data_IF_341545732529
#
_entry.id   IF_341545732529
#
_cell.length_a   1.000
_cell.length_b   1.000
_cell.length_c   1.000
_cell.angle_alpha   90.00
_cell.angle_beta   90.00
_cell.angle_gamma   90.00
#
_symmetry.space_group_name_H-M   'P 1'
#
loop_
_entity.id
_entity.type
_entity.pdbx_description
1 polymer ?
#
# COMPACT_ATOMS: atom_id res chain seq x y z
N UNK A 1 42.87 28.84 -1.67
CA UNK A 1 41.93 27.75 -2.20
C UNK A 1 42.03 26.51 -1.90
N UNK A 2 41.85 25.91 -0.86
CA UNK A 2 42.73 24.11 -0.32
C UNK A 2 41.31 23.46 -1.18
N UNK A 3 41.57 22.81 -2.26
CA UNK A 3 40.50 21.73 -3.04
C UNK A 3 40.25 21.01 -2.09
N UNK A 4 39.23 20.56 -1.38
CA UNK A 4 38.83 19.84 -0.57
C UNK A 4 38.67 18.24 -1.52
N UNK A 5 39.02 17.46 -0.88
CA UNK A 5 39.90 16.37 -1.98
C UNK A 5 38.53 15.52 -2.76
N UNK A 6 38.84 15.09 -3.81
CA UNK A 6 37.70 13.95 -4.42
C UNK A 6 36.80 12.87 -3.65
N UNK A 7 37.86 12.39 -2.80
CA UNK A 7 37.78 11.48 -2.41
C UNK A 7 36.96 11.54 -1.37
N UNK A 8 36.56 13.03 -0.15
CA UNK A 8 35.81 13.14 0.01
C UNK A 8 34.35 13.07 -0.47
N UNK A 9 34.01 13.68 -1.57
CA UNK A 9 32.95 13.84 -2.48
C UNK A 9 32.43 12.65 -2.85
N UNK A 10 33.37 11.73 -3.45
CA UNK A 10 33.11 10.44 -3.75
C UNK A 10 32.15 9.78 -2.23
N UNK A 11 33.02 9.43 -1.44
CA UNK A 11 32.49 8.84 -0.02
C UNK A 11 30.94 9.62 0.55
N UNK A 12 30.92 10.84 0.21
CA UNK A 12 29.37 11.49 0.52
C UNK A 12 28.69 11.30 -0.10
N UNK A 13 28.94 11.13 -1.70
CA UNK A 13 28.25 10.36 -2.54
C UNK A 13 27.48 9.12 -2.60
N UNK A 14 28.48 7.85 -2.24
CA UNK A 14 28.20 6.82 -2.00
C UNK A 14 27.14 6.80 -0.74
N UNK A 15 27.88 7.49 0.24
CA UNK A 15 26.74 7.37 1.35
C UNK A 15 25.69 8.15 1.43
N UNK A 16 25.24 9.24 0.70
CA UNK A 16 23.95 9.83 0.19
C UNK A 16 22.85 8.67 -0.77
N UNK A 17 24.04 8.13 -1.58
CA UNK A 17 23.01 6.90 -2.38
C UNK A 17 22.66 5.69 -1.63
N UNK A 18 23.21 5.72 -0.45
CA UNK A 18 22.90 4.43 0.52
C UNK A 18 21.63 4.80 1.66
N UNK A 19 21.05 6.14 1.47
CA UNK A 19 20.74 6.34 2.14
C UNK A 19 18.77 6.10 1.45
N UNK A 20 19.25 6.31 0.38
CA UNK A 20 17.80 6.01 -0.83
C UNK A 20 17.05 5.17 -0.15
N UNK A 21 15.48 5.12 0.88
CA UNK A 21 14.95 3.75 0.70
C UNK A 21 13.66 3.99 -0.74
N UNK A 22 13.82 3.11 -1.24
CA UNK A 22 12.28 2.89 -2.20
C UNK A 22 11.31 2.71 -1.89
N UNK A 23 10.41 2.98 -1.87
CA UNK A 23 9.01 2.65 -1.86
C UNK A 23 8.57 1.77 -3.09
N UNK A 24 8.02 0.63 -2.77
CA UNK A 24 7.19 -0.45 -3.06
C UNK A 24 5.56 0.01 -3.28
N UNK A 25 5.10 0.03 -4.41
CA UNK A 25 3.43 0.08 -4.66
C UNK A 25 2.93 -1.10 -5.79
N UNK A 26 2.24 -1.55 -5.32
CA UNK A 26 1.67 -2.67 -5.77
C UNK A 26 0.74 -2.70 -7.01
N UNK A 27 0.83 -2.89 -8.19
CA UNK A 27 0.22 -2.67 -9.36
C UNK A 27 -0.74 -3.98 -9.88
N UNK A 28 -1.38 -4.32 -9.80
CA UNK A 28 -2.35 -5.82 -10.38
C UNK A 28 -3.52 -5.42 -11.15
N UNK A 29 -3.47 -7.12 -12.36
CA UNK A 29 -4.91 -7.10 -12.16
C UNK A 29 -5.67 -8.07 -11.86
N UNK A 30 -7.00 -7.63 -11.38
CA UNK A 30 -7.89 -8.43 -10.99
C UNK A 30 -8.77 -8.51 -11.76
N UNK A 31 -9.28 -10.39 -11.84
CA UNK A 31 -10.69 -10.99 -12.68
C UNK A 31 -11.66 -10.65 -11.02
N UNK A 32 -11.31 -11.74 -10.55
CA UNK A 32 -12.43 -11.49 -9.30
C UNK A 32 -11.89 -11.74 -8.17
N UNK A 33 -11.19 -12.28 -7.38
CA UNK A 33 -10.70 -11.95 -5.97
C UNK A 33 -9.16 -12.27 -5.95
N UNK A 34 -8.46 -10.85 -5.49
CA UNK A 34 -7.12 -11.10 -5.25
C UNK A 34 -6.84 -10.62 -3.49
N UNK A 35 -6.11 -11.56 -3.15
CA UNK A 35 -5.43 -10.76 -1.44
C UNK A 35 -4.42 -10.58 -1.49
N UNK A 36 -4.02 -9.91 -0.67
CA UNK A 36 -2.30 -9.16 -0.22
C UNK A 36 -2.35 -9.07 1.45
N UNK A 37 -1.00 -9.73 1.85
CA UNK A 37 -0.46 -9.79 3.29
C UNK A 37 0.53 -8.88 3.41
N UNK A 38 0.32 -8.26 4.52
CA UNK A 38 1.79 -7.21 5.34
C UNK A 38 1.17 -7.52 6.77
N UNK A 39 2.64 -8.20 6.99
CA UNK A 39 3.18 -8.29 8.90
C UNK A 39 3.55 -7.04 9.43
N UNK A 40 2.53 -6.61 10.13
CA UNK A 40 2.86 -5.99 11.24
C UNK A 40 4.02 -6.02 12.15
N UNK A 41 4.46 -6.01 12.53
CA UNK A 41 5.91 -6.21 13.25
C UNK A 41 5.49 -5.62 15.10
N UNK A 42 4.57 -4.68 15.75
CA UNK A 42 4.49 -3.78 16.33
C UNK A 42 2.73 -3.96 17.05
N UNK A 43 2.47 -4.38 17.85
CA UNK A 43 0.73 -3.84 18.26
C UNK A 43 1.10 -2.28 18.45
N UNK A 44 -0.09 -1.60 18.18
CA UNK A 44 -0.29 0.30 18.09
C UNK A 44 0.36 0.14 17.31
N UNK A 45 0.97 -0.50 16.10
CA UNK A 45 1.28 0.51 14.76
C UNK A 45 0.07 1.17 13.70
N UNK A 46 0.12 2.31 13.35
CA UNK A 46 -1.11 2.85 12.26
C UNK A 46 -0.63 2.55 10.73
N UNK A 47 -1.41 1.50 9.89
CA UNK A 47 -1.44 1.06 8.86
C UNK A 47 -1.89 2.14 8.18
N UNK A 48 -1.71 2.61 7.22
CA UNK A 48 -2.12 3.74 6.12
C UNK A 48 -2.29 2.89 4.33
N UNK A 49 -3.30 2.88 4.33
CA UNK A 49 -3.58 2.19 2.96
C UNK A 49 -4.26 3.02 1.86
N UNK A 50 -3.76 2.97 0.46
CA UNK A 50 -4.72 3.80 -0.23
C UNK A 50 -4.78 2.61 -1.78
N UNK A 51 -6.06 2.71 -2.61
CA UNK A 51 -6.22 2.47 -3.52
C UNK A 51 -7.06 3.19 -4.87
N UNK A 52 -5.85 3.02 -6.13
CA UNK A 52 -7.21 3.23 -6.94
C UNK A 52 -7.55 2.26 -8.55
N UNK A 53 -8.60 2.33 -8.89
CA UNK A 53 -8.58 1.38 -10.13
C UNK A 53 -8.82 2.34 -10.93
N UNK A 54 -7.60 1.70 -12.06
CA UNK A 54 -7.00 2.17 -13.25
C UNK A 54 -7.86 1.85 -14.19
N UNK A 55 -8.87 3.00 -14.96
CA UNK A 55 -9.67 2.32 -15.94
C UNK A 55 -8.52 3.37 -17.13
N UNK A 56 -8.31 2.56 -18.34
CA UNK A 56 -7.80 3.31 -19.62
C UNK A 56 -9.11 3.61 -20.08
N UNK A 57 -9.71 4.89 -20.79
CA UNK A 57 -10.52 4.91 -21.05
C UNK A 57 -10.82 4.18 -22.68
N UNK A 58 -12.12 4.00 -22.98
CA UNK A 58 -12.29 3.14 -24.20
C UNK A 58 -14.12 2.52 -24.64
N UNK A 59 -14.60 2.68 -23.56
CA UNK A 59 -15.80 2.29 -24.21
C UNK A 59 -17.25 2.36 -23.26
N UNK A 60 -18.45 3.53 -23.87
CA UNK A 60 -19.39 3.94 -23.56
C UNK A 60 -20.70 2.82 -22.54
N UNK A 61 -19.74 1.81 -21.98
CA UNK A 61 -20.59 1.18 -20.71
C UNK A 61 -20.35 0.84 -19.60
N UNK A 62 -18.97 1.78 -19.50
CA UNK A 62 -18.30 1.07 -17.64
C UNK A 62 -19.29 1.99 -16.74
N UNK A 63 -20.70 1.18 -16.09
CA UNK A 63 -21.14 1.57 -14.95
C UNK A 63 -20.04 1.82 -13.87
N UNK A 64 -20.20 2.71 -13.01
CA UNK A 64 -18.76 2.97 -12.06
C UNK A 64 -18.79 1.66 -11.05
N UNK A 65 -18.45 0.58 -11.80
CA UNK A 65 -18.53 -0.74 -10.65
C UNK A 65 -17.09 -0.93 -10.03
N UNK A 66 -16.89 0.08 -9.04
CA UNK A 66 -16.02 0.25 -8.49
C UNK A 66 -15.40 -1.32 -7.79
N UNK A 67 -14.52 -1.61 -6.83
CA UNK A 67 -14.21 -2.87 -6.15
C UNK A 67 -14.45 -2.58 -4.96
N UNK A 68 -14.50 -3.63 -4.27
CA UNK A 68 -14.74 -4.08 -2.95
C UNK A 68 -13.73 -4.17 -2.41
N UNK A 69 -12.99 -3.75 -1.25
CA UNK A 69 -12.07 -4.02 -0.19
C UNK A 69 -12.67 -4.67 1.40
N UNK A 70 -11.91 -5.94 1.56
CA UNK A 70 -11.97 -6.65 2.84
C UNK A 70 -10.52 -6.13 3.57
N UNK A 71 -10.54 -5.90 4.79
CA UNK A 71 -9.26 -5.92 5.71
C UNK A 71 -9.74 -6.63 6.97
N UNK A 72 -8.22 -7.52 7.00
CA UNK A 72 -8.63 -8.61 7.96
C UNK A 72 -7.51 -8.39 9.11
N UNK A 73 -7.74 -8.51 10.17
CA UNK A 73 -6.56 -8.57 11.19
C UNK A 73 -5.79 -10.00 11.46
N UNK A 74 -4.56 -10.44 12.25
CA UNK A 74 -4.03 -11.57 12.40
C UNK A 74 -4.90 -12.65 12.81
N UNK A 75 -5.98 -12.43 13.63
CA UNK A 75 -7.12 -13.25 14.51
C UNK A 75 -8.22 -13.48 12.60
N UNK A 76 -8.28 -13.63 11.88
CA UNK A 76 -8.66 -13.13 10.83
C UNK A 76 -10.60 -12.57 11.06
N UNK A 77 -10.34 -11.87 12.27
CA UNK A 77 -11.67 -10.36 12.49
C UNK A 77 -11.35 -9.78 11.11
N UNK A 78 -12.49 -9.25 10.64
CA UNK A 78 -13.02 -7.94 9.74
C UNK A 78 -12.52 -6.71 10.71
N UNK A 79 -11.96 -5.93 9.85
CA UNK A 79 -11.36 -4.60 10.81
C UNK A 79 -12.39 -3.57 9.54
N UNK A 80 -12.34 -3.64 8.50
CA UNK A 80 -13.34 -2.71 7.76
C UNK A 80 -13.64 -3.45 6.54
N UNK A 81 -14.57 -3.29 6.12
CA UNK A 81 -15.04 -3.07 4.30
C UNK A 81 -15.33 -1.80 3.28
N UNK A 82 -14.87 -1.66 2.49
CA UNK A 82 -15.39 -0.56 1.21
C UNK A 82 -15.88 -1.41 0.17
N UNK A 83 -17.11 -0.87 -0.59
CA UNK A 83 -18.18 -1.07 -1.18
C UNK A 83 -17.74 -0.42 -2.48
N UNK A 84 -18.08 -1.04 -3.17
CA UNK A 84 -18.46 -0.50 -4.74
C UNK A 84 -17.31 0.63 -5.31
N UNK A 85 -16.40 0.99 -4.59
CA UNK A 85 -15.23 2.15 -4.17
C UNK A 85 -13.97 2.22 -5.69
N UNK A 86 -14.25 3.15 -6.37
CA UNK A 86 -13.26 3.26 -8.08
C UNK A 86 -11.46 3.92 -6.65
N UNK A 87 -11.45 4.05 -5.53
CA UNK A 87 -10.05 4.62 -4.70
C UNK A 87 -10.88 5.26 -3.26
N UNK A 88 -9.65 4.63 -2.64
CA UNK A 88 -10.34 5.28 -1.17
C UNK A 88 -8.63 5.45 -0.55
N UNK A 89 -8.36 6.19 0.58
CA UNK A 89 -7.74 6.17 1.60
C UNK A 89 -7.54 5.81 3.22
N UNK A 90 -7.11 5.39 3.79
CA UNK A 90 -7.81 4.70 5.08
C UNK A 90 -6.46 4.53 6.12
N UNK A 91 -6.97 4.51 7.03
CA UNK A 91 -5.99 4.34 7.99
C UNK A 91 -6.62 3.26 9.23
N UNK A 92 -5.85 2.46 9.70
CA UNK A 92 -5.99 2.06 11.27
C UNK A 92 -4.87 1.95 11.76
N UNK A 93 -5.13 1.66 13.10
CA UNK A 93 -4.35 1.18 14.52
C UNK A 93 -4.44 0.07 13.96
N UNK A 94 -3.32 -1.23 13.65
CA UNK A 94 -3.11 -2.40 14.45
C UNK A 94 -2.50 -2.75 15.69
N UNK A 95 -4.24 -3.35 16.38
CA UNK A 95 -4.14 -3.67 17.98
C UNK A 95 -3.53 -4.97 18.21
N UNK A 96 -3.00 -5.45 16.82
CA UNK A 96 -2.35 -6.75 17.48
C UNK A 96 -1.48 -6.78 16.04
N UNK A 97 -0.18 -7.41 16.55
CA UNK A 97 1.23 -7.53 15.48
C UNK A 97 0.76 -8.78 14.59
N UNK A 98 1.51 -8.92 13.58
CA UNK A 98 1.16 -10.04 12.93
C UNK A 98 0.51 -9.76 11.20
N UNK A 99 -0.07 -10.52 10.36
CA UNK A 99 -0.05 -10.83 9.45
C UNK A 99 -1.52 -10.28 8.77
N UNK A 100 -1.64 -9.22 8.91
CA UNK A 100 -3.22 -8.21 7.99
C UNK A 100 -3.32 -8.15 6.83
N UNK A 101 -4.57 -8.89 6.41
CA UNK A 101 -4.81 -9.28 4.91
C UNK A 101 -5.49 -8.15 4.07
N UNK A 102 -5.87 -7.95 2.98
CA UNK A 102 -6.66 -7.31 1.60
C UNK A 102 -7.08 -8.03 0.91
N UNK A 103 -8.34 -8.18 0.62
CA UNK A 103 -9.13 -9.09 -0.06
C UNK A 103 -9.36 -7.86 -0.99
N UNK A 104 -9.07 -7.86 -2.09
CA UNK A 104 -10.16 -6.80 -2.87
C UNK A 104 -10.90 -7.98 -4.08
N UNK A 105 -12.28 -7.30 -4.25
CA UNK A 105 -13.26 -8.23 -4.96
C UNK A 105 -13.82 -7.39 -6.39
N UNK A 106 -13.74 -8.20 -7.23
CA UNK A 106 -14.21 -7.06 -8.61
C UNK A 106 -15.57 -7.92 -8.88
N UNK A 107 -16.22 -6.89 -8.80
CA UNK A 107 -17.88 -7.35 -9.49
C UNK A 107 -17.87 -7.10 -11.33
N UNK A 108 -16.74 -6.29 -11.85
CA UNK A 108 -17.07 -6.20 -13.06
C UNK A 108 -16.86 -7.11 -13.99
N UNK A 109 -17.43 -7.70 -14.84
CA UNK A 109 -17.63 -8.89 -15.93
C UNK A 109 -16.36 -8.69 -16.64
N UNK A 110 -15.52 -7.46 -16.59
CA UNK A 110 -14.16 -7.30 -17.41
C UNK A 110 -13.08 -7.28 -15.83
N UNK A 111 -11.78 -7.36 -16.60
CA UNK A 111 -10.35 -7.59 -15.86
C UNK A 111 -10.46 -6.01 -15.81
N UNK A 112 -10.28 -5.58 -13.85
CA UNK A 112 -9.84 -4.17 -13.35
C UNK A 112 -8.64 -3.70 -13.30
N UNK A 113 -7.73 -2.78 -13.58
CA UNK A 113 -6.38 -2.75 -12.50
C UNK A 113 -6.23 -2.03 -11.20
N UNK A 114 -5.86 -2.32 -10.68
CA UNK A 114 -5.56 -1.59 -8.74
C UNK A 114 -4.13 -1.18 -8.76
N UNK A 115 -4.04 -0.16 -8.64
CA UNK A 115 -2.81 0.38 -7.99
C UNK A 115 -3.46 0.10 -6.66
N UNK A 116 -2.29 -0.22 -5.42
CA UNK A 116 -2.89 -0.37 -3.96
C UNK A 116 -1.40 -0.61 -3.18
N UNK A 117 -1.29 0.51 -2.66
CA UNK A 117 -0.47 1.33 -1.83
C UNK A 117 -0.85 0.59 -0.14
N UNK A 118 0.17 -0.10 0.66
CA UNK A 118 0.02 -0.41 2.39
C UNK A 118 1.10 0.12 2.69
N UNK A 119 1.51 0.78 3.86
CA UNK A 119 2.58 1.63 4.67
C UNK A 119 2.28 1.13 6.36
N UNK A 120 3.25 0.67 7.03
CA UNK A 120 3.14 0.69 8.35
C UNK A 120 4.02 2.19 8.78
N UNK A 121 3.20 2.76 9.77
CA UNK A 121 3.35 4.05 10.61
C UNK A 121 3.93 3.95 12.02
N UNK A 122 5.56 3.31 12.36
CA UNK A 122 5.73 3.31 13.68
C UNK A 122 6.51 4.59 13.93
N UNK A 123 5.55 4.40 15.61
CA UNK A 123 6.04 5.68 15.56
C UNK A 123 6.79 5.35 17.34
N UNK A 124 8.03 5.16 17.69
CA UNK A 124 8.87 5.14 18.81
C UNK A 124 8.83 6.07 19.63
N UNK A 125 7.84 6.39 20.68
CA UNK A 125 8.07 6.90 21.66
C UNK A 125 8.83 6.85 22.53
N UNK A 126 10.15 7.64 22.44
CA UNK A 126 11.30 7.70 23.22
C UNK A 126 10.89 8.84 24.09
N UNK A 127 10.81 8.16 25.70
CA UNK A 127 10.62 9.10 26.61
C UNK A 127 12.03 9.55 27.31
#
# INVERSE_FOLDING_TARGET
MKTRSPEFAMVATLAILWSIRGVIGIRFVIDREECFSHNVDYDGDTIHLSFVVIKSEGSWHYAPDGVDLVVKGPSGNQIHDFRDKMSEKFEFVAHQSGIHRFCFTNKSPYHETVDFDVHEAHFSYHD
#
